data_IF_255432447081
#
_entry.id   IF_255432447081
#
_cell.length_a   1.000
_cell.length_b   1.000
_cell.length_c   1.000
_cell.angle_alpha   90.00
_cell.angle_beta   90.00
_cell.angle_gamma   90.00
#
_symmetry.space_group_name_H-M   'P 1'
#
loop_
_entity.id
_entity.type
_entity.pdbx_description
1 polymer ?
#
# COMPACT_ATOMS: atom_id res chain seq x y z
N UNK A 1 -21.51 13.00 -62.38
CA UNK A 1 -21.55 13.79 -61.36
C UNK A 1 -23.11 13.09 -60.19
N UNK A 2 -22.26 12.18 -59.08
CA UNK A 2 -23.01 11.68 -57.99
C UNK A 2 -22.42 12.46 -56.44
N UNK A 3 -23.09 13.23 -55.77
CA UNK A 3 -22.57 13.61 -54.23
C UNK A 3 -22.10 12.06 -53.57
N UNK A 4 -21.67 12.07 -52.65
CA UNK A 4 -21.47 11.19 -51.53
C UNK A 4 -21.82 11.88 -50.10
N UNK A 5 -22.99 11.95 -48.99
CA UNK A 5 -22.70 12.55 -47.97
C UNK A 5 -22.07 12.12 -47.09
N UNK A 6 -21.72 12.81 -46.59
CA UNK A 6 -20.68 12.80 -45.18
C UNK A 6 -21.81 12.29 -43.79
N UNK A 7 -21.41 11.28 -43.72
CA UNK A 7 -22.38 10.49 -42.13
C UNK A 7 -21.33 10.72 -40.83
N UNK A 8 -21.62 11.23 -39.71
CA UNK A 8 -20.68 11.91 -38.89
C UNK A 8 -20.14 10.60 -38.08
N UNK A 9 -18.82 10.45 -37.44
CA UNK A 9 -18.04 9.08 -36.94
C UNK A 9 -17.94 9.32 -35.56
N UNK A 10 -18.46 9.23 -34.98
CA UNK A 10 -18.39 9.09 -33.26
C UNK A 10 -16.88 8.85 -33.22
N UNK A 11 -16.20 9.45 -32.10
CA UNK A 11 -14.47 9.29 -31.69
C UNK A 11 -14.83 8.08 -30.63
N UNK A 12 -14.65 6.69 -30.97
CA UNK A 12 -14.52 5.59 -29.92
C UNK A 12 -12.88 4.57 -30.47
N UNK A 13 -12.34 5.08 -29.37
CA UNK A 13 -11.03 3.35 -29.02
C UNK A 13 -10.10 4.35 -30.31
N UNK A 14 -9.27 4.79 -29.67
CA UNK A 14 -7.35 4.39 -29.69
C UNK A 14 -7.04 3.85 -28.86
N UNK A 15 -6.85 2.32 -29.35
CA UNK A 15 -5.99 1.25 -28.60
C UNK A 15 -4.85 2.39 -28.68
N UNK A 16 -4.07 2.52 -27.49
CA UNK A 16 -2.73 2.69 -27.37
C UNK A 16 -1.76 1.30 -27.39
N UNK A 17 -0.85 1.22 -27.85
CA UNK A 17 0.00 -0.09 -28.05
C UNK A 17 1.13 -0.39 -27.22
N UNK A 18 1.11 -1.08 -26.71
CA UNK A 18 2.06 -2.03 -25.96
C UNK A 18 3.31 -1.78 -26.09
N UNK A 19 4.28 -1.11 -25.75
CA UNK A 19 5.81 -0.87 -25.87
C UNK A 19 6.01 -0.28 -24.84
N UNK A 20 6.67 -0.85 -23.89
CA UNK A 20 7.58 -0.65 -22.42
C UNK A 20 8.78 -0.95 -22.51
N UNK A 21 9.51 -0.87 -23.60
CA UNK A 21 10.65 -0.39 -23.19
C UNK A 21 11.09 0.35 -21.67
N UNK A 22 11.75 -0.08 -20.57
CA UNK A 22 12.16 0.76 -19.67
C UNK A 22 13.30 1.62 -19.74
N UNK A 23 13.17 2.64 -20.08
CA UNK A 23 14.32 3.63 -20.30
C UNK A 23 15.48 3.43 -18.93
N UNK A 24 16.90 3.11 -18.88
CA UNK A 24 17.69 3.29 -17.80
C UNK A 24 17.58 4.70 -17.77
N UNK A 25 17.11 4.99 -16.27
CA UNK A 25 17.30 6.42 -15.69
C UNK A 25 15.83 6.85 -15.35
N UNK A 26 15.41 5.91 -14.97
CA UNK A 26 13.77 6.43 -14.44
C UNK A 26 14.32 6.42 -12.87
N UNK A 27 14.92 7.68 -12.48
CA UNK A 27 14.24 7.86 -10.93
C UNK A 27 13.25 8.70 -10.95
N UNK A 28 12.45 7.34 -9.43
CA UNK A 28 11.64 7.21 -9.39
C UNK A 28 10.65 8.64 -9.01
N UNK A 29 10.16 9.56 -9.98
CA UNK A 29 9.64 10.78 -9.63
C UNK A 29 8.75 10.74 -8.55
N UNK A 30 8.95 9.66 -7.77
CA UNK A 30 7.79 9.53 -6.66
C UNK A 30 7.81 10.68 -5.59
N UNK A 31 7.14 11.72 -5.26
CA UNK A 31 6.89 12.73 -4.33
C UNK A 31 7.50 12.09 -3.13
N UNK A 32 6.68 10.83 -2.77
CA UNK A 32 6.87 10.24 -1.49
C UNK A 32 8.08 9.86 -0.98
N UNK A 33 8.01 10.48 0.33
CA UNK A 33 9.20 10.52 0.87
C UNK A 33 9.68 9.17 1.48
N UNK A 34 11.46 9.30 2.01
CA UNK A 34 12.11 7.80 1.56
C UNK A 34 12.39 8.12 2.96
N UNK A 35 12.14 6.53 4.09
CA UNK A 35 12.43 7.35 6.02
C UNK A 35 13.39 5.51 5.82
N UNK A 36 14.71 6.35 6.05
CA UNK A 36 15.71 5.21 6.31
C UNK A 36 15.97 4.55 8.31
N UNK A 37 15.87 3.10 8.03
CA UNK A 37 16.30 2.35 9.00
C UNK A 37 17.46 1.64 9.18
N UNK A 38 17.62 0.52 10.25
CA UNK A 38 18.41 0.30 10.69
C UNK A 38 18.11 -1.16 11.16
N UNK A 39 18.86 -2.07 11.07
CA UNK A 39 18.28 -3.61 12.29
C UNK A 39 18.49 -3.30 13.66
N UNK A 40 18.86 -2.27 14.19
CA UNK A 40 19.60 -1.52 15.49
C UNK A 40 17.82 -0.78 15.93
N UNK A 41 16.87 -0.41 14.54
CA UNK A 41 15.90 0.13 15.61
C UNK A 41 14.40 -1.01 15.50
N UNK A 42 15.18 -2.23 15.49
CA UNK A 42 14.33 -3.09 15.59
C UNK A 42 14.15 -3.41 16.82
N UNK A 43 12.34 -3.73 17.28
CA UNK A 43 12.29 -4.46 18.74
C UNK A 43 11.53 -6.01 18.57
N UNK A 44 12.45 -6.26 19.10
CA UNK A 44 12.36 -8.05 18.94
C UNK A 44 11.69 -8.45 20.60
N UNK A 45 11.79 -7.78 21.46
CA UNK A 45 11.56 -8.40 23.04
C UNK A 45 10.40 -7.27 22.89
N UNK A 46 8.96 -7.98 22.68
CA UNK A 46 7.77 -7.03 23.04
C UNK A 46 7.08 -7.19 24.35
N UNK A 47 7.81 -7.86 25.27
CA UNK A 47 7.19 -7.95 26.34
C UNK A 47 7.98 -6.99 27.38
N UNK A 48 9.21 -6.70 27.10
CA UNK A 48 10.21 -5.57 27.95
C UNK A 48 10.12 -4.29 27.01
N UNK A 49 9.19 -2.92 27.73
CA UNK A 49 9.40 -2.01 26.62
C UNK A 49 10.50 -1.37 27.34
N UNK A 50 11.00 -1.43 26.66
CA UNK A 50 12.41 -0.51 26.60
C UNK A 50 12.52 1.47 27.26
N UNK A 51 13.10 1.35 27.95
CA UNK A 51 13.00 2.54 28.39
C UNK A 51 13.08 3.53 28.07
N UNK A 52 12.69 5.06 27.81
CA UNK A 52 12.45 6.02 26.89
C UNK A 52 13.73 6.63 26.21
N UNK A 53 14.84 6.19 26.92
CA UNK A 53 15.91 6.84 26.84
C UNK A 53 17.04 6.75 25.35
N UNK A 54 16.86 5.83 24.85
CA UNK A 54 17.81 5.73 23.29
C UNK A 54 17.44 5.36 22.18
N UNK A 55 15.82 5.83 21.88
CA UNK A 55 15.36 5.32 20.56
C UNK A 55 14.34 5.77 20.64
N UNK A 56 14.07 6.55 21.08
CA UNK A 56 12.50 7.33 21.16
C UNK A 56 11.96 8.67 19.54
N UNK A 57 13.36 9.13 19.66
CA UNK A 57 13.52 9.87 18.23
C UNK A 57 12.96 9.54 16.57
N UNK A 58 13.35 8.57 16.18
CA UNK A 58 13.20 7.61 15.08
C UNK A 58 12.19 6.90 14.88
N UNK A 59 11.49 6.56 15.79
CA UNK A 59 10.31 5.52 16.13
C UNK A 59 8.93 6.81 16.04
N UNK A 60 9.50 8.33 16.59
CA UNK A 60 8.06 9.15 16.57
C UNK A 60 7.96 9.92 15.82
N UNK A 61 9.27 9.68 14.84
CA UNK A 61 9.57 10.64 13.30
C UNK A 61 8.64 9.40 12.28
N UNK A 62 9.21 8.28 12.70
CA UNK A 62 8.38 7.05 11.68
C UNK A 62 6.63 7.30 12.30
N UNK A 63 6.11 7.43 13.07
CA UNK A 63 5.20 7.61 13.77
C UNK A 63 4.44 8.12 13.03
N UNK A 64 5.05 9.77 13.38
CA UNK A 64 4.52 11.42 12.83
C UNK A 64 4.58 11.06 11.35
N UNK A 65 5.29 11.18 10.41
CA UNK A 65 5.40 10.76 9.27
C UNK A 65 4.50 9.47 8.56
N UNK A 66 3.81 8.51 9.54
CA UNK A 66 2.98 7.68 9.03
C UNK A 66 1.77 8.59 8.98
N UNK A 67 1.46 9.13 10.16
CA UNK A 67 0.15 9.39 10.87
C UNK A 67 -0.15 10.50 9.93
N UNK A 68 1.12 11.51 9.58
CA UNK A 68 0.36 12.73 8.51
C UNK A 68 0.25 12.52 7.27
N UNK A 69 0.94 11.44 6.55
CA UNK A 69 0.79 11.13 5.34
C UNK A 69 -0.89 10.16 5.36
N UNK A 70 -0.70 9.31 6.14
CA UNK A 70 -2.08 9.07 6.13
C UNK A 70 -3.50 9.64 6.35
N UNK A 71 -2.85 11.03 6.64
CA UNK A 71 -4.31 11.92 7.15
C UNK A 71 -4.42 12.86 5.78
N UNK A 72 -2.99 12.80 5.22
CA UNK A 72 -3.26 13.50 3.52
C UNK A 72 -4.15 12.71 2.93
N UNK A 73 -3.64 11.43 3.21
CA UNK A 73 -4.52 10.71 1.64
C UNK A 73 -5.86 10.35 2.34
N UNK A 74 -6.30 10.69 3.40
CA UNK A 74 -8.19 10.71 4.15
C UNK A 74 -8.42 12.24 3.01
N UNK A 75 -7.71 13.15 3.32
CA UNK A 75 -7.79 14.98 2.74
C UNK A 75 -8.33 14.56 1.38
N UNK A 76 -7.20 13.76 0.75
CA UNK A 76 -7.59 13.82 -0.77
C UNK A 76 -8.19 12.90 -1.55
N UNK A 77 -9.09 11.77 -0.64
CA UNK A 77 -10.08 11.08 -0.55
C UNK A 77 -9.29 9.59 -1.39
N UNK A 78 -8.35 9.10 -1.24
CA UNK A 78 -7.63 8.02 -1.26
C UNK A 78 -8.61 6.81 -1.36
N UNK A 79 -8.93 7.13 -0.05
CA UNK A 79 -9.73 5.92 0.49
C UNK A 79 -11.16 5.45 -0.78
N UNK A 80 -11.66 4.14 -0.59
CA UNK A 80 -12.99 3.65 -1.28
C UNK A 80 -14.12 4.43 -0.07
N UNK A 81 -14.11 5.07 1.13
CA UNK A 81 -14.91 4.98 1.97
C UNK A 81 -14.74 5.73 3.24
N UNK A 82 -15.39 6.55 4.07
CA UNK A 82 -15.33 7.04 5.11
C UNK A 82 -15.29 6.16 6.19
N UNK A 83 -14.07 5.87 8.02
CA UNK A 83 -14.07 5.47 8.96
C UNK A 83 -15.46 5.59 9.72
N UNK A 84 -16.58 5.85 8.81
CA UNK A 84 -18.10 5.88 9.89
C UNK A 84 -17.96 4.56 10.24
N UNK A 85 -17.65 4.03 11.58
CA UNK A 85 -17.92 2.79 12.32
C UNK A 85 -18.64 3.12 13.78
N UNK A 86 -19.56 1.95 14.00
CA UNK A 86 -20.17 2.39 15.49
C UNK A 86 -19.56 0.97 15.89
N UNK A 87 -18.91 1.25 17.59
CA UNK A 87 -18.14 0.02 18.43
C UNK A 87 -19.10 0.17 19.74
N UNK A 88 -18.79 -1.23 19.97
CA UNK A 88 -19.72 -1.63 20.72
C UNK A 88 -18.64 -2.89 21.79
N UNK A 89 -17.96 -2.75 23.00
CA UNK A 89 -17.55 -3.55 23.67
C UNK A 89 -18.40 -4.51 24.19
N UNK A 90 -17.99 -6.00 24.59
CA UNK A 90 -19.11 -7.23 24.50
C UNK A 90 -18.92 -7.17 25.94
N UNK A 91 -19.69 -7.24 26.70
CA UNK A 91 -19.70 -7.81 28.30
C UNK A 91 -18.88 -9.36 28.54
N UNK A 92 -18.29 -9.99 29.49
CA UNK A 92 -17.59 -10.94 30.32
C UNK A 92 -16.28 -10.81 31.12
N UNK A 93 -15.53 -11.86 30.88
CA UNK A 93 -14.04 -11.85 31.17
C UNK A 93 -13.02 -11.54 30.34
N UNK A 94 -13.73 -11.32 28.99
CA UNK A 94 -12.81 -10.95 27.83
C UNK A 94 -13.04 -9.89 27.08
N UNK A 95 -12.14 -9.08 26.51
CA UNK A 95 -12.19 -7.67 26.30
C UNK A 95 -12.43 -7.45 24.66
N UNK A 96 -13.30 -8.04 24.51
CA UNK A 96 -13.85 -8.21 23.15
C UNK A 96 -14.80 -6.81 22.85
N UNK A 97 -14.17 -6.81 21.18
CA UNK A 97 -15.46 -5.84 20.58
C UNK A 97 -15.57 -6.00 19.36
N UNK A 98 -17.17 -4.97 18.89
CA UNK A 98 -17.34 -5.38 17.91
C UNK A 98 -17.68 -3.86 17.20
N UNK A 99 -17.15 -4.19 15.59
CA UNK A 99 -17.22 -2.72 14.97
C UNK A 99 -18.31 -3.39 13.56
N UNK A 100 -19.28 -2.15 13.32
CA UNK A 100 -19.87 -2.17 12.14
C UNK A 100 -19.63 -1.46 11.41
N UNK A 101 -18.91 -1.66 10.19
CA UNK A 101 -18.90 -0.61 8.88
C UNK A 101 -19.53 -1.17 7.82
N UNK A 102 -20.63 -0.46 7.95
CA UNK A 102 -21.27 -1.22 6.50
C UNK A 102 -20.65 -0.53 5.00
N UNK A 103 -20.19 0.77 4.90
CA UNK A 103 -19.50 0.89 3.95
C UNK A 103 -18.32 0.28 3.49
N UNK A 104 -17.60 -0.15 3.97
CA UNK A 104 -16.77 -1.34 4.40
C UNK A 104 -17.32 -2.72 3.40
N UNK A 105 -18.13 -2.76 3.92
CA UNK A 105 -18.81 -4.51 3.63
C UNK A 105 -19.21 -4.26 2.27
N UNK A 106 -19.90 -3.51 1.85
CA UNK A 106 -20.15 -2.61 0.43
C UNK A 106 -19.12 -2.58 -0.75
N UNK A 107 -18.07 -1.09 -0.06
CA UNK A 107 -17.25 -0.96 -1.12
C UNK A 107 -15.26 -1.17 -0.76
N UNK A 108 -15.75 -2.16 -0.36
CA UNK A 108 -14.19 -3.20 -0.16
C UNK A 108 -14.71 -4.33 -1.52
N UNK A 109 -12.90 -4.18 -2.02
CA UNK A 109 -12.95 -4.95 -3.01
C UNK A 109 -13.17 -6.43 -2.74
N UNK A 110 -13.77 -6.95 -3.90
CA UNK A 110 -14.02 -8.66 -3.83
C UNK A 110 -12.37 -9.61 -3.84
N UNK A 111 -12.11 -10.02 -2.40
CA UNK A 111 -11.04 -11.32 -2.38
C UNK A 111 -10.80 -11.53 -3.92
N UNK A 112 -9.64 -11.57 -3.93
CA UNK A 112 -8.72 -12.59 -4.67
C UNK A 112 -8.93 -13.99 -5.13
N UNK A 113 -9.68 -14.93 -5.66
CA UNK A 113 -9.00 -16.50 -5.94
C UNK A 113 -7.94 -16.76 -6.03
N UNK A 114 -7.31 -17.25 -4.86
CA UNK A 114 -6.26 -18.39 -4.64
C UNK A 114 -6.13 -19.49 -4.90
N UNK A 115 -5.29 -20.15 -5.85
CA UNK A 115 -5.25 -21.92 -5.75
C UNK A 115 -4.35 -22.15 -5.69
N UNK A 116 -3.15 -21.69 -4.89
CA UNK A 116 -1.85 -22.41 -4.24
C UNK A 116 -1.97 -21.36 -3.23
N UNK A 117 -1.27 -22.17 -2.05
CA UNK A 117 -0.56 -21.28 -1.13
C UNK A 117 0.49 -20.40 -0.95
N UNK A 118 1.36 -21.21 -1.57
CA UNK A 118 2.68 -20.39 -2.71
C UNK A 118 2.08 -19.73 -4.37
N UNK A 119 1.12 -18.63 -4.50
CA UNK A 119 0.77 -18.13 -5.82
C UNK A 119 1.55 -17.55 -6.20
N UNK A 120 2.17 -18.01 -7.77
CA UNK A 120 3.26 -16.95 -8.24
C UNK A 120 2.90 -15.90 -8.30
N UNK A 121 3.57 -14.74 -8.86
CA UNK A 121 3.45 -14.02 -8.88
C UNK A 121 2.79 -13.66 -10.54
N UNK A 122 2.09 -12.61 -11.18
CA UNK A 122 1.62 -12.61 -12.14
C UNK A 122 1.26 -10.68 -12.60
N UNK A 123 2.13 -10.18 -13.07
CA UNK A 123 1.71 -9.11 -13.79
C UNK A 123 0.28 -8.83 -14.53
N UNK A 124 -0.40 -10.11 -14.99
CA UNK A 124 -1.62 -9.80 -15.29
C UNK A 124 -2.55 -9.56 -14.27
N UNK A 125 -2.56 -10.67 -13.53
CA UNK A 125 -3.23 -9.70 -11.91
C UNK A 125 -3.14 -8.76 -11.89
N UNK A 126 -4.09 -8.14 -10.79
CA UNK A 126 -3.62 -7.22 -9.89
C UNK A 126 -2.53 -7.33 -8.73
N UNK A 127 -2.13 -6.83 -8.84
CA UNK A 127 -1.07 -6.53 -7.87
C UNK A 127 -0.20 -5.62 -7.21
N UNK A 128 0.72 -5.22 -5.91
CA UNK A 128 1.16 -3.63 -5.80
C UNK A 128 1.99 -3.06 -6.57
N UNK A 129 2.33 -3.21 -7.74
CA UNK A 129 3.02 -2.20 -8.93
C UNK A 129 2.28 -1.65 -9.53
N UNK A 130 0.91 -2.24 -9.48
CA UNK A 130 0.02 -1.13 -9.91
C UNK A 130 -0.52 -0.07 -9.12
N UNK A 131 0.05 -0.18 -7.75
CA UNK A 131 -0.70 0.68 -6.99
C UNK A 131 -0.44 2.38 -7.65
N UNK A 132 -1.53 3.48 -7.29
CA UNK A 132 -1.25 4.54 -7.78
C UNK A 132 -0.43 5.43 -7.29
N UNK A 133 0.01 6.67 -7.14
CA UNK A 133 1.18 7.37 -6.59
C UNK A 133 0.58 7.99 -5.56
N UNK A 134 -0.87 8.63 -5.61
CA UNK A 134 -1.65 8.98 -4.34
C UNK A 134 -1.56 7.67 -3.70
N UNK A 135 -1.55 6.69 -3.29
CA UNK A 135 -1.45 5.52 -2.38
C UNK A 135 -0.61 5.13 -1.26
N UNK A 136 0.69 5.72 -2.17
CA UNK A 136 2.48 5.43 -1.50
C UNK A 136 2.29 6.88 -0.77
N UNK A 137 2.55 6.26 0.60
CA UNK A 137 2.34 6.80 1.47
C UNK A 137 4.29 7.39 1.79
N UNK A 138 5.31 6.16 1.65
CA UNK A 138 6.08 6.44 2.05
C UNK A 138 7.52 5.29 1.47
N UNK A 139 8.41 5.80 1.08
CA UNK A 139 9.50 3.93 0.97
C UNK A 139 10.35 4.04 2.49
N UNK A 140 10.81 2.76 2.56
CA UNK A 140 11.57 2.01 3.50
C UNK A 140 12.91 1.73 2.76
N UNK A 141 13.74 2.18 3.59
CA UNK A 141 14.97 1.37 3.15
C UNK A 141 16.06 0.96 4.55
N UNK A 142 16.61 -0.30 4.46
CA UNK A 142 17.59 -0.75 5.48
C UNK A 142 18.63 -0.15 5.06
N UNK A 143 19.41 0.56 6.09
CA UNK A 143 21.14 1.14 5.88
C UNK A 143 21.86 0.11 6.07
N UNK A 144 21.97 -0.87 6.76
CA UNK A 144 22.54 -1.88 7.12
C UNK A 144 21.88 -3.11 6.32
N UNK A 145 21.09 -3.60 6.05
CA UNK A 145 20.63 -4.77 5.27
C UNK A 145 20.11 -4.08 4.27
N UNK A 146 20.59 -3.61 2.97
CA UNK A 146 20.10 -2.99 1.60
C UNK A 146 19.42 -4.71 1.00
N UNK A 147 18.25 -4.40 0.48
CA UNK A 147 18.22 -5.42 -0.67
C UNK A 147 18.83 -5.96 -1.42
N UNK A 148 19.36 -4.66 -2.28
CA UNK A 148 20.08 -5.25 -3.38
C UNK A 148 21.32 -4.19 -3.59
N UNK A 149 21.90 -3.93 -4.31
CA UNK A 149 22.81 -2.65 -4.43
C UNK A 149 22.27 -2.14 -5.68
N UNK A 150 20.48 -2.00 -5.90
CA UNK A 150 20.23 -1.23 -7.00
C UNK A 150 19.51 -0.19 -6.08
N UNK A 151 19.37 1.27 -6.81
CA UNK A 151 19.07 2.06 -5.79
C UNK A 151 17.42 2.03 -6.19
N UNK A 152 16.74 1.53 -6.86
CA UNK A 152 15.54 1.22 -6.65
C UNK A 152 14.42 0.42 -6.28
N UNK A 153 15.80 -0.43 -5.37
CA UNK A 153 15.23 -1.51 -4.53
C UNK A 153 14.70 -0.65 -3.47
N UNK A 154 13.48 -0.95 -2.78
CA UNK A 154 12.73 -0.32 -1.66
C UNK A 154 11.34 -1.44 -1.31
N UNK A 155 11.23 -0.70 -0.11
CA UNK A 155 9.61 -1.57 0.92
C UNK A 155 9.13 -0.15 0.63
N UNK A 156 7.52 -0.60 0.70
CA UNK A 156 6.65 0.32 0.69
C UNK A 156 5.78 0.48 1.64
N UNK A 157 5.15 1.96 2.27
CA UNK A 157 4.21 1.92 2.86
C UNK A 157 3.34 2.64 2.29
N UNK A 158 1.71 1.62 1.94
CA UNK A 158 0.78 2.29 0.90
C UNK A 158 -0.29 2.16 2.09
N UNK A 159 -1.04 3.30 1.49
CA UNK A 159 -2.54 3.43 2.15
C UNK A 159 -3.34 2.14 2.24
N UNK A 160 -3.86 1.45 3.34
CA UNK A 160 -5.09 0.79 2.28
C UNK A 160 -6.40 1.29 1.98
N UNK A 161 -7.02 1.14 0.79
CA UNK A 161 -7.93 2.23 0.51
C UNK A 161 -8.87 1.62 0.88
N UNK A 162 -9.23 -0.14 1.86
CA UNK A 162 -10.39 -0.03 2.81
C UNK A 162 -9.52 -0.47 4.33
N UNK A 163 -9.53 1.08 4.55
CA UNK A 163 -9.51 0.82 5.66
C UNK A 163 -9.84 0.47 7.13
N UNK A 164 -9.46 -0.44 8.18
CA UNK A 164 -10.46 -0.99 9.44
C UNK A 164 -10.59 0.28 10.40
N UNK A 165 -9.66 1.25 10.56
CA UNK A 165 -9.34 1.86 11.86
C UNK A 165 -8.30 3.07 11.01
N UNK A 166 -7.87 4.29 11.81
CA UNK A 166 -6.80 4.99 11.44
C UNK A 166 -5.58 4.74 11.51
N UNK A 167 -4.80 5.08 10.74
CA UNK A 167 -3.52 4.41 10.54
C UNK A 167 -3.32 3.32 10.24
N UNK A 168 -4.33 2.49 9.88
CA UNK A 168 -4.28 1.28 8.42
C UNK A 168 -3.74 1.03 7.35
N UNK A 169 -2.29 0.88 7.47
CA UNK A 169 -1.57 0.54 6.19
C UNK A 169 -0.70 -0.46 5.46
N UNK A 170 -0.46 -0.73 4.41
CA UNK A 170 0.23 -1.74 3.94
C UNK A 170 1.93 -1.87 4.00
N UNK A 171 2.39 -3.01 4.34
CA UNK A 171 3.78 -2.93 4.03
C UNK A 171 4.30 -3.82 2.86
N UNK A 172 5.00 -3.70 2.08
CA UNK A 172 4.94 -4.14 0.92
C UNK A 172 6.72 -4.68 0.79
N UNK A 173 7.01 -5.99 1.07
CA UNK A 173 8.51 -5.80 1.17
C UNK A 173 8.84 -6.05 -0.78
N UNK A 174 9.98 -5.53 -0.95
CA UNK A 174 10.84 -5.57 -2.19
C UNK A 174 9.77 -5.63 -2.94
N UNK A 175 9.32 -4.57 -3.48
CA UNK A 175 8.02 -3.92 -4.41
C UNK A 175 8.48 -5.01 -5.80
N UNK A 176 9.49 -4.49 -6.29
CA UNK A 176 10.02 -4.96 -7.72
C UNK A 176 10.44 -6.18 -7.59
N UNK A 177 10.96 -6.52 -6.73
CA UNK A 177 11.34 -7.90 -6.92
C UNK A 177 10.33 -8.96 -7.48
N UNK A 178 8.97 -8.63 -7.39
CA UNK A 178 7.66 -9.08 -8.15
C UNK A 178 7.55 -10.71 -7.08
N UNK A 179 7.83 -10.78 -5.71
CA UNK A 179 8.03 -11.89 -4.77
C UNK A 179 6.60 -12.76 -5.11
N UNK A 180 6.21 -13.80 -4.96
CA UNK A 180 5.05 -14.64 -4.86
C UNK A 180 4.37 -14.26 -3.53
N UNK A 181 2.78 -14.81 -3.85
CA UNK A 181 1.67 -14.34 -2.76
C UNK A 181 2.19 -15.79 -2.12
N UNK A 182 2.33 -15.13 -0.56
CA UNK A 182 2.67 -16.96 0.43
C UNK A 182 1.73 -16.78 1.55
N UNK A 183 1.01 -17.18 1.54
CA UNK A 183 0.36 -17.97 3.39
C UNK A 183 1.22 -18.50 3.68
N UNK A 184 1.52 -18.36 4.92
CA UNK A 184 2.78 -18.40 5.81
C UNK A 184 1.54 -19.36 6.47
N UNK A 185 1.83 -20.91 6.85
CA UNK A 185 1.31 -21.38 7.63
C UNK A 185 2.87 -21.45 8.87
N UNK A 186 2.77 -21.16 9.99
CA UNK A 186 3.90 -20.80 10.94
C UNK A 186 3.78 -22.54 11.38
#
# INVERSE_FOLDING_TARGET
MRKIVMLGSTPRTQRSLSSIQLPVGLECTSSSPVFYYSTADFIYDLRAPRSNSDGNDSRQKLKELLMSRWEAAKQDKVFNYDLNCMYKLLPGDFNFSVQLNIERGQLRRKPMRFHAVREPFSILRWNFGKLNQNEVMMYLRCKDRPISSDPLDRHVVAVNSSPLERGHSLVIPAINRCLPQVFFNS
#
